data_IF_075238667448
#
_entry.id   IF_075238667448
#
_cell.length_a   1.000
_cell.length_b   1.000
_cell.length_c   1.000
_cell.angle_alpha   90.00
_cell.angle_beta   90.00
_cell.angle_gamma   90.00
#
_symmetry.space_group_name_H-M   'P 1'
#
loop_
_entity.id
_entity.type
_entity.pdbx_description
1 polymer ?
#
# COMPACT_ATOMS: atom_id res chain seq x y z
N UNK A 1 7.61 14.57 10.81
CA UNK A 1 7.53 12.93 10.26
C UNK A 1 6.07 12.66 9.72
N UNK A 2 6.35 12.31 8.49
CA UNK A 2 5.19 11.90 7.89
C UNK A 2 4.35 11.05 8.11
N UNK A 3 2.99 11.46 9.10
CA UNK A 3 1.81 10.74 9.06
C UNK A 3 1.03 10.97 8.00
N UNK A 4 -0.27 9.47 8.12
CA UNK A 4 -0.57 9.77 6.86
C UNK A 4 -1.85 10.14 7.50
N UNK A 5 -2.85 11.20 6.68
CA UNK A 5 -4.46 11.71 6.45
C UNK A 5 -5.18 10.61 6.86
N UNK A 6 -6.53 10.99 7.20
CA UNK A 6 -7.51 10.21 7.50
C UNK A 6 -8.03 9.60 5.88
N UNK A 7 -7.93 10.71 4.79
CA UNK A 7 -7.95 10.15 3.43
C UNK A 7 -7.71 9.39 3.03
N UNK A 8 -6.05 9.40 2.97
CA UNK A 8 -4.95 8.07 2.98
C UNK A 8 -5.04 6.71 3.46
N UNK A 9 -5.36 7.26 4.75
CA UNK A 9 -6.16 5.75 5.59
C UNK A 9 -7.34 5.13 5.24
N UNK A 10 -8.45 6.05 5.16
CA UNK A 10 -9.86 5.93 3.75
C UNK A 10 -9.86 5.03 3.24
N UNK A 11 -8.42 5.75 1.83
CA UNK A 11 -8.02 5.25 0.33
C UNK A 11 -6.97 3.97 0.42
N UNK A 12 -6.23 3.43 1.39
CA UNK A 12 -5.98 1.96 2.01
C UNK A 12 -6.63 1.58 2.40
N UNK A 13 -7.84 1.31 2.91
CA UNK A 13 -8.81 0.50 3.37
C UNK A 13 -9.51 0.01 1.95
N UNK A 14 -10.05 1.11 1.21
CA UNK A 14 -10.48 0.66 -0.13
C UNK A 14 -10.03 -0.05 -0.75
N UNK A 15 -8.83 0.24 -1.06
CA UNK A 15 -7.82 -0.78 -1.92
C UNK A 15 -7.59 -2.13 -1.50
N UNK A 16 -7.62 -2.41 0.02
CA UNK A 16 -7.10 -3.62 0.34
C UNK A 16 -8.76 -4.34 0.76
N UNK A 17 -9.78 -4.03 0.39
CA UNK A 17 -11.47 -4.46 0.45
C UNK A 17 -11.67 -4.69 -0.72
N UNK A 18 -11.11 -3.61 -2.01
CA UNK A 18 -11.25 -4.50 -3.24
C UNK A 18 -10.26 -5.36 -3.79
N UNK A 19 -9.10 -5.44 -3.15
CA UNK A 19 -7.88 -6.58 -3.94
C UNK A 19 -8.35 -8.02 -2.87
N UNK A 20 -8.98 -7.94 -1.56
CA UNK A 20 -9.83 -9.27 -0.80
C UNK A 20 -11.12 -9.10 -1.74
N UNK A 21 -11.86 -8.56 -2.02
CA UNK A 21 -12.97 -8.91 -3.11
C UNK A 21 -12.73 -9.38 -4.29
N UNK A 22 -11.57 -9.28 -4.90
CA UNK A 22 -11.60 -9.59 -6.37
C UNK A 22 -10.77 -10.94 -5.99
N UNK A 23 -10.69 -11.40 -4.76
CA UNK A 23 -9.83 -12.54 -4.51
C UNK A 23 -11.10 -13.94 -3.96
N UNK A 24 -10.69 -14.89 -4.09
CA UNK A 24 -11.87 -16.14 -3.91
C UNK A 24 -12.55 -15.45 -2.33
N UNK A 25 -13.62 -15.86 -2.02
CA UNK A 25 -14.30 -15.67 -0.92
C UNK A 25 -13.61 -17.13 0.29
N UNK A 26 -12.92 -16.18 1.32
CA UNK A 26 -12.39 -16.53 2.43
C UNK A 26 -11.05 -16.69 2.14
N UNK A 27 -9.98 -15.64 1.67
CA UNK A 27 -9.06 -15.56 0.81
C UNK A 27 -8.28 -14.42 2.70
N UNK A 28 -7.29 -14.28 2.85
CA UNK A 28 -7.00 -13.70 4.01
C UNK A 28 -6.32 -12.21 3.53
N UNK A 29 -7.05 -11.28 4.10
CA UNK A 29 -6.70 -9.60 4.21
C UNK A 29 -4.77 -9.53 3.74
N UNK A 30 -3.81 -10.31 4.28
CA UNK A 30 -2.25 -10.72 4.13
C UNK A 30 -2.51 -10.36 2.14
N UNK A 31 -3.16 -11.58 1.64
CA UNK A 31 -2.60 -11.97 0.28
C UNK A 31 -3.88 -10.60 -0.62
N UNK A 32 -4.82 -9.69 -0.06
CA UNK A 32 -5.06 -8.32 -0.80
C UNK A 32 -3.72 -7.47 -0.42
N UNK A 33 -2.96 -7.32 0.81
CA UNK A 33 -1.93 -6.71 0.96
C UNK A 33 -0.79 -6.80 0.45
N UNK A 34 -0.64 -8.00 -0.41
CA UNK A 34 0.57 -8.24 -1.43
C UNK A 34 -0.01 -8.00 -2.69
N UNK A 35 -1.25 -8.17 -3.19
CA UNK A 35 -1.60 -7.63 -4.20
C UNK A 35 -1.76 -5.98 -4.73
N UNK A 36 -2.03 -5.43 -3.23
CA UNK A 36 -1.75 -4.23 -3.14
C UNK A 36 -0.43 -3.21 -3.35
N UNK A 37 0.54 -4.46 -2.55
CA UNK A 37 2.06 -4.01 -3.11
C UNK A 37 2.80 -4.24 -4.52
N UNK A 38 2.18 -5.45 -4.95
CA UNK A 38 2.89 -5.87 -6.11
C UNK A 38 2.41 -5.13 -7.40
N UNK A 39 1.14 -4.13 -7.08
CA UNK A 39 0.66 -3.59 -8.10
C UNK A 39 1.48 -2.11 -7.97
N UNK A 40 1.40 -1.72 -6.94
CA UNK A 40 1.99 -0.46 -6.79
C UNK A 40 3.53 -0.99 -7.09
N UNK A 41 4.33 -1.77 -6.85
CA UNK A 41 5.39 -1.70 -7.28
C UNK A 41 5.94 -1.91 -9.12
N UNK A 42 4.94 -2.64 -9.66
CA UNK A 42 5.16 -2.73 -11.07
C UNK A 42 4.91 -1.22 -11.69
N UNK A 43 4.10 -0.46 -10.86
CA UNK A 43 3.78 1.29 -11.66
C UNK A 43 5.17 2.36 -11.13
N UNK A 44 5.71 1.52 -9.62
CA UNK A 44 6.78 2.61 -9.20
C UNK A 44 8.21 2.35 -9.57
N UNK A 45 8.14 1.10 -9.99
CA UNK A 45 9.60 0.33 -10.23
C UNK A 45 9.95 1.35 -11.58
N UNK A 46 9.47 1.60 -12.45
CA UNK A 46 9.97 2.23 -13.70
C UNK A 46 10.53 3.80 -12.96
N UNK A 47 9.73 4.15 -11.96
CA UNK A 47 9.67 5.72 -11.49
C UNK A 47 11.38 5.98 -10.75
N UNK A 48 11.38 5.12 -9.76
CA UNK A 48 12.28 5.30 -8.55
C UNK A 48 13.33 3.69 -8.50
N UNK A 49 13.02 2.98 -9.02
CA UNK A 49 13.86 1.63 -9.44
C UNK A 49 13.05 1.16 -8.40
N UNK A 50 13.22 -0.26 -8.19
CA UNK A 50 12.48 -1.67 -7.85
C UNK A 50 13.58 -1.50 -6.37
N UNK A 51 14.62 -1.21 -5.97
CA UNK A 51 15.41 -1.12 -4.75
C UNK A 51 14.72 0.26 -3.92
N UNK A 52 14.13 1.28 -4.94
CA UNK A 52 13.97 2.98 -4.12
C UNK A 52 12.40 2.08 -3.45
N UNK A 53 11.19 1.39 -3.98
CA UNK A 53 10.19 1.08 -3.91
C UNK A 53 9.77 0.36 -2.68
N UNK A 54 10.93 -0.69 -2.65
CA UNK A 54 11.33 -1.76 -1.58
C UNK A 54 11.99 -0.72 -0.43
N UNK A 55 12.85 0.39 0.02
CA UNK A 55 13.15 1.27 0.81
C UNK A 55 12.31 2.22 1.35
N UNK A 56 11.76 2.40 0.29
CA UNK A 56 10.34 3.45 0.93
C UNK A 56 9.11 2.30 1.13
N UNK A 57 8.72 1.17 0.95
CA UNK A 57 7.91 0.98 1.63
C UNK A 57 8.49 0.20 3.19
N UNK A 58 9.68 -0.29 3.31
CA UNK A 58 10.41 -0.49 4.37
C UNK A 58 10.43 0.76 5.87
N UNK A 59 10.37 1.78 4.98
CA UNK A 59 10.24 2.85 5.58
C UNK A 59 9.05 3.38 6.32
N UNK A 60 8.01 2.98 5.17
CA UNK A 60 6.88 3.35 5.93
C UNK A 60 6.42 2.62 7.06
N UNK A 61 6.56 1.05 7.15
CA UNK A 61 7.01 0.18 8.18
C UNK A 61 7.55 0.87 9.44
N UNK A 62 8.65 0.82 8.71
CA UNK A 62 9.34 1.49 10.41
C UNK A 62 8.81 2.82 10.98
N UNK A 63 7.90 3.68 10.22
CA UNK A 63 7.17 4.38 10.33
C UNK A 63 5.82 3.76 11.38
N UNK A 64 5.29 3.32 11.17
CA UNK A 64 3.46 2.12 10.97
C UNK A 64 4.05 1.74 12.37
N UNK A 65 5.63 1.18 12.80
CA UNK A 65 6.02 0.74 13.57
C UNK A 65 5.67 1.09 15.11
N UNK A 66 5.51 2.64 15.50
CA UNK A 66 5.03 3.73 16.28
C UNK A 66 3.28 2.91 16.96
N UNK A 67 2.66 2.70 15.88
CA UNK A 67 1.40 2.97 15.98
C UNK A 67 0.99 1.19 15.89
N UNK A 68 1.70 0.39 15.79
CA UNK A 68 1.95 -1.42 15.31
C UNK A 68 2.63 -2.39 15.72
N UNK A 69 2.51 -3.04 17.00
CA UNK A 69 3.64 -3.85 17.38
C UNK A 69 4.01 -4.98 15.89
N UNK A 70 3.16 -5.49 14.96
CA UNK A 70 3.45 -6.54 13.84
C UNK A 70 4.22 -5.91 13.29
N UNK A 71 4.59 -4.44 12.94
CA UNK A 71 5.69 -4.11 11.91
C UNK A 71 7.24 -3.39 12.44
N UNK A 72 6.99 -3.97 14.18
CA UNK A 72 8.22 -3.66 15.22
C UNK A 72 9.50 -4.52 14.37
N UNK A 73 9.01 -6.06 14.56
CA UNK A 73 10.35 -6.84 14.15
C UNK A 73 10.48 -6.98 12.76
N UNK A 74 9.28 -6.93 11.71
CA UNK A 74 9.92 -7.02 10.43
C UNK A 74 10.82 -5.93 9.98
N UNK A 75 10.48 -4.78 10.86
CA UNK A 75 11.65 -3.52 10.28
C UNK A 75 13.02 -3.76 10.48
N UNK A 76 13.19 -4.46 11.87
CA UNK A 76 14.89 -3.78 12.36
C UNK A 76 15.53 -5.19 11.75
N UNK A 77 14.97 -6.17 11.58
CA UNK A 77 15.75 -7.65 10.83
C UNK A 77 16.03 -8.13 10.31
N UNK A 78 15.07 -7.71 9.00
CA UNK A 78 14.68 -8.45 7.99
C UNK A 78 15.10 -7.67 6.41
N UNK A 79 15.07 -6.79 6.38
CA UNK A 79 15.37 -5.92 4.82
C UNK A 79 13.82 -6.30 4.24
N UNK A 80 14.13 -5.27 3.14
CA UNK A 80 12.91 -4.88 2.14
C UNK A 80 11.87 -6.02 1.21
N UNK A 81 12.89 -7.18 1.49
CA UNK A 81 12.58 -8.58 0.80
C UNK A 81 11.73 -9.37 1.66
N UNK A 82 12.18 -9.84 2.88
CA UNK A 82 11.55 -10.34 4.02
C UNK A 82 10.09 -9.96 4.26
N UNK A 83 9.93 -8.43 4.11
CA UNK A 83 9.04 -7.50 4.75
C UNK A 83 7.92 -7.79 3.62
N UNK A 84 8.31 -7.99 2.25
CA UNK A 84 6.97 -8.79 1.00
C UNK A 84 6.84 -10.19 1.96
N UNK A 85 7.90 -10.89 1.71
CA UNK A 85 7.21 -12.05 1.93
C UNK A 85 6.57 -12.87 3.43
N UNK A 86 7.14 -11.84 4.42
CA UNK A 86 5.63 -11.93 5.01
C UNK A 86 4.69 -11.59 4.92
N UNK A 87 4.20 -10.34 4.13
CA UNK A 87 2.94 -10.22 3.67
C UNK A 87 2.19 -11.02 2.51
N UNK A 88 3.13 -12.06 1.98
CA UNK A 88 2.71 -12.71 1.16
C UNK A 88 2.35 -14.18 1.96
N UNK A 89 3.81 -14.60 2.83
CA UNK A 89 3.36 -15.50 3.82
C UNK A 89 1.79 -15.77 4.87
N UNK A 90 1.30 -14.65 4.38
CA UNK A 90 -0.07 -14.50 5.37
C UNK A 90 0.13 -14.68 7.03
N UNK A 91 0.90 -13.75 7.29
CA UNK A 91 1.30 -13.96 8.47
C UNK A 91 -0.11 -13.39 9.69
N UNK A 92 -0.80 -14.33 10.63
CA UNK A 92 -2.26 -13.77 11.68
C UNK A 92 -1.85 -12.79 12.00
N UNK A 93 -0.48 -12.21 12.10
CA UNK A 93 -0.67 -11.03 13.30
C UNK A 93 -1.05 -9.68 12.18
N UNK A 94 -0.63 -10.12 10.63
CA UNK A 94 -1.41 -8.15 10.01
C UNK A 94 -2.74 -8.39 9.89
N UNK A 95 -3.59 -7.95 10.65
CA UNK A 95 -4.58 -7.48 10.63
C UNK A 95 -4.98 -6.25 9.18
N UNK A 96 -6.47 -6.25 8.74
CA UNK A 96 -6.91 -5.40 8.01
C UNK A 96 -6.17 -3.90 8.09
N UNK A 97 -6.52 -3.74 9.44
CA UNK A 97 -6.04 -2.43 10.02
C UNK A 97 -4.79 -1.95 9.94
N UNK A 98 -3.94 -2.86 9.93
CA UNK A 98 -2.28 -2.76 10.08
C UNK A 98 -1.77 -2.33 8.73
N UNK A 99 -2.52 -3.37 7.80
CA UNK A 99 -1.78 -3.21 6.58
C UNK A 99 -2.45 -1.56 6.12
N UNK A 100 -3.84 -1.40 6.36
CA UNK A 100 -4.47 -0.42 6.19
C UNK A 100 -3.33 1.03 6.66
N UNK A 101 -2.79 1.46 7.77
CA UNK A 101 -1.77 2.09 8.11
C UNK A 101 -0.49 1.97 7.70
N UNK A 102 0.05 0.86 6.89
CA UNK A 102 1.15 0.35 6.41
C UNK A 102 1.18 1.39 4.98
N UNK A 103 -0.17 0.99 4.50
CA UNK A 103 -0.10 1.58 3.06
C UNK A 103 -0.49 3.06 2.93
N UNK A 104 -1.46 3.34 3.98
CA UNK A 104 -1.45 4.69 4.15
C UNK A 104 -0.24 5.81 4.56
N UNK A 105 0.46 5.35 5.61
CA UNK A 105 1.78 5.94 5.68
C UNK A 105 3.09 5.97 4.22
N UNK A 106 2.86 4.78 3.64
CA UNK A 106 3.68 4.81 1.81
C UNK A 106 2.75 5.53 1.19
N UNK A 107 1.90 5.62 1.13
CA UNK A 107 0.61 6.69 0.46
C UNK A 107 1.30 7.90 0.49
N UNK A 108 1.44 8.23 2.07
CA UNK A 108 2.28 9.90 2.70
C UNK A 108 3.77 9.84 2.31
N UNK A 109 4.54 9.01 2.59
CA UNK A 109 5.61 9.09 1.81
C UNK A 109 5.85 9.17 0.44
N UNK A 110 5.20 8.53 -0.79
CA UNK A 110 5.39 8.76 -1.61
C UNK A 110 4.83 10.21 -2.34
N UNK A 111 3.68 10.90 -1.94
CA UNK A 111 3.08 11.96 -1.49
C UNK A 111 4.38 13.08 -1.60
N UNK A 112 4.87 13.14 -0.12
CA UNK A 112 6.43 13.62 -0.03
C UNK A 112 7.53 13.74 -0.54
N UNK A 113 8.14 12.62 -1.41
CA UNK A 113 8.60 12.35 -2.00
C UNK A 113 8.78 13.18 -3.49
N UNK A 114 7.99 12.47 -4.12
CA UNK A 114 7.29 12.46 -5.66
C UNK A 114 6.22 13.43 -6.07
N UNK A 115 5.44 13.84 -4.88
CA UNK A 115 4.19 14.71 -4.92
C UNK A 115 3.16 14.20 -5.10
N UNK A 116 1.84 14.57 -4.90
CA UNK A 116 0.90 14.29 -4.85
C UNK A 116 -0.02 13.60 -6.27
N UNK A 117 0.18 14.42 -7.07
CA UNK A 117 -0.06 14.65 -8.14
C UNK A 117 0.42 13.10 -9.54
N UNK A 118 1.81 12.81 -8.86
CA UNK A 118 2.29 11.95 -9.39
C UNK A 118 1.58 10.33 -8.19
N UNK A 119 1.99 10.67 -7.35
CA UNK A 119 0.83 9.32 -6.45
C UNK A 119 -0.43 9.37 -6.99
N UNK A 120 -1.10 10.26 -7.34
CA UNK A 120 -2.96 9.75 -7.64
C UNK A 120 -2.41 9.31 -8.85
N UNK A 121 -1.77 9.46 -9.87
CA UNK A 121 -1.20 8.94 -11.25
C UNK A 121 -0.93 7.86 -11.24
N UNK A 122 -0.17 7.52 -10.46
CA UNK A 122 0.41 5.94 -9.51
C UNK A 122 -0.86 5.11 -9.67
N UNK A 123 -1.73 5.47 -8.54
CA UNK A 123 -3.35 4.56 -8.25
C UNK A 123 -3.54 4.82 -8.94
N UNK A 124 -4.04 5.87 -9.57
CA UNK A 124 -5.11 5.93 -11.44
C UNK A 124 -4.68 4.39 -12.42
N UNK A 125 -3.16 4.47 -12.33
CA UNK A 125 -2.99 3.50 -13.40
C UNK A 125 -2.79 1.79 -12.69
N UNK A 126 -2.59 1.71 -11.20
CA UNK A 126 -2.44 0.71 -10.93
C UNK A 126 -4.07 0.22 -10.67
N UNK A 127 -4.92 1.06 -10.15
CA UNK A 127 -6.75 0.72 -10.20
C UNK A 127 -7.50 2.01 -11.04
N UNK A 128 -7.01 1.53 -12.35
CA UNK A 128 -8.43 2.68 -13.44
C UNK A 128 -9.87 2.68 -12.36
N UNK A 129 -10.70 1.42 -12.18
CA UNK A 129 -11.56 0.84 -11.51
C UNK A 129 -12.41 1.59 -10.44
N UNK A 130 -10.91 1.83 -9.56
CA UNK A 130 -11.16 2.20 -7.77
C UNK A 130 -11.26 3.97 -8.34
N UNK A 131 -10.24 4.40 -9.05
CA UNK A 131 -10.00 5.98 -8.97
C UNK A 131 -10.88 6.41 -10.15
N UNK A 132 -11.23 6.12 -11.05
CA UNK A 132 -12.05 6.51 -12.10
C UNK A 132 -13.14 6.49 -12.25
N UNK A 133 -14.40 6.43 -11.17
CA UNK A 133 -15.39 6.40 -10.75
C UNK A 133 -16.07 7.89 -10.24
N UNK A 134 -15.18 9.14 -11.39
CA UNK A 134 -15.66 10.16 -11.47
C UNK A 134 -16.37 10.20 -12.87
N UNK A 135 -17.87 10.22 -13.01
CA UNK A 135 -18.90 10.52 -13.77
C UNK A 135 -18.51 11.71 -14.90
N UNK A 136 -17.49 11.85 -15.33
CA UNK A 136 -17.46 12.73 -16.12
C UNK A 136 -17.14 11.92 -17.87
N UNK A 137 -18.47 11.42 -18.50
CA UNK A 137 -18.44 11.51 -19.68
C UNK A 137 -19.70 10.51 -20.39
N UNK A 138 -20.76 11.26 -20.18
CA UNK A 138 -21.68 11.31 -21.31
C UNK A 138 -22.01 12.89 -21.83
N UNK A 139 -21.20 13.39 -22.67
CA UNK A 139 -21.92 14.61 -23.44
C UNK A 139 -21.79 13.84 -24.79
N UNK A 140 -23.04 13.66 -25.26
CA UNK A 140 -24.03 13.78 -26.65
C UNK A 140 -25.23 13.43 -26.63
#
# INVERSE_FOLDING_TARGET
MTRPNPAQLERARRLLAHEGAAGSAGEPATTAASRVYDKIHAHMAPLVGSTGVQLLFLRSAKLAKGDFECFAEVSSLEGPTKLHERLLAKDPAVTMESAAMLFATFFALLTTFIGERLTNQVLRSAWPTLEGAAPWETNE
#
